data_IF_409825137671
#
_entry.id   IF_409825137671
#
_cell.length_a   1.000
_cell.length_b   1.000
_cell.length_c   1.000
_cell.angle_alpha   90.00
_cell.angle_beta   90.00
_cell.angle_gamma   90.00
#
_symmetry.space_group_name_H-M   'P 1'
#
loop_
_entity.id
_entity.type
_entity.pdbx_description
1 polymer ?
#
# COMPACT_ATOMS: atom_id res chain seq x y z
N UNK A 1 2.24 1.47 4.05
CA UNK A 1 2.17 0.06 2.95
C UNK A 1 4.22 -0.14 2.29
N UNK A 2 4.44 -1.25 3.21
CA UNK A 2 5.82 -0.96 2.76
C UNK A 2 6.36 -0.74 1.74
N UNK A 3 6.02 -0.95 0.45
CA UNK A 3 6.38 -0.61 -1.24
C UNK A 3 5.88 1.07 -0.90
N UNK A 4 5.05 1.54 -0.61
CA UNK A 4 4.31 3.21 -0.77
C UNK A 4 5.61 3.25 -0.04
N UNK A 5 6.06 3.01 1.32
CA UNK A 5 6.75 3.82 2.14
C UNK A 5 8.54 3.34 1.99
N UNK A 6 8.99 3.12 0.83
CA UNK A 6 9.91 2.99 0.10
C UNK A 6 10.04 3.24 -1.35
N UNK A 7 9.26 4.70 -1.59
CA UNK A 7 9.16 5.61 -2.85
C UNK A 7 9.16 4.40 -4.26
N UNK A 8 8.72 3.18 -3.88
CA UNK A 8 7.50 2.47 -4.77
C UNK A 8 8.84 1.44 -5.51
N UNK A 9 9.77 1.10 -4.65
CA UNK A 9 11.23 0.72 -5.00
C UNK A 9 10.82 -0.65 -4.64
N UNK A 10 10.85 -1.80 -5.54
CA UNK A 10 10.52 -3.01 -5.45
C UNK A 10 12.41 -4.13 -4.91
N UNK A 11 13.30 -3.20 -4.96
CA UNK A 11 14.48 -3.84 -4.11
C UNK A 11 14.24 -3.88 -2.77
N UNK A 12 14.29 -2.43 -2.47
CA UNK A 12 13.84 -1.98 -1.24
C UNK A 12 12.96 -3.03 -0.33
N UNK A 13 11.68 -3.06 -1.02
CA UNK A 13 10.57 -3.36 -0.69
C UNK A 13 11.00 -4.80 -0.15
N UNK A 14 11.58 -5.27 -1.37
CA UNK A 14 11.43 -7.18 -1.10
C UNK A 14 12.70 -7.65 -0.18
N UNK A 15 13.64 -6.68 0.22
CA UNK A 15 14.11 -6.86 1.22
C UNK A 15 13.74 -6.86 2.45
N UNK A 16 13.06 -5.72 3.02
CA UNK A 16 11.91 -5.48 3.73
C UNK A 16 10.91 -6.20 4.12
N UNK A 17 10.32 -7.41 3.43
CA UNK A 17 9.22 -7.68 3.49
C UNK A 17 9.89 -9.79 3.30
N UNK A 18 11.59 -9.53 3.13
CA UNK A 18 12.25 -10.95 2.84
C UNK A 18 11.03 -11.82 2.08
N UNK A 19 10.93 -11.05 0.79
CA UNK A 19 10.41 -11.95 -0.23
C UNK A 19 11.17 -11.93 -1.53
N UNK A 20 10.36 -12.77 -2.46
CA UNK A 20 11.58 -12.25 -3.76
C UNK A 20 11.16 -10.93 -4.65
N UNK A 21 11.71 -10.44 -5.43
CA UNK A 21 11.61 -8.49 -5.99
C UNK A 21 10.18 -9.04 -7.12
N UNK A 22 9.90 -10.24 -7.63
CA UNK A 22 9.45 -10.71 -8.49
C UNK A 22 8.12 -10.74 -7.69
N UNK A 23 7.91 -10.99 -6.72
CA UNK A 23 7.05 -11.41 -5.71
C UNK A 23 6.03 -9.76 -5.52
N UNK A 24 6.71 -9.33 -5.25
CA UNK A 24 6.14 -8.16 -4.72
C UNK A 24 5.85 -6.97 -6.09
N UNK A 25 6.68 -6.95 -7.47
CA UNK A 25 6.27 -6.89 -8.58
C UNK A 25 4.29 -7.12 -8.99
N UNK A 26 4.37 -8.81 -8.60
CA UNK A 26 2.87 -9.35 -9.08
C UNK A 26 1.98 -8.82 -8.03
N UNK A 27 2.83 -8.43 -6.64
CA UNK A 27 1.32 -8.17 -5.65
C UNK A 27 0.96 -6.65 -5.73
N UNK A 28 2.06 -5.60 -6.65
CA UNK A 28 1.30 -4.90 -7.19
C UNK A 28 0.70 -4.58 -7.98
N UNK A 29 1.21 -5.24 -9.22
CA UNK A 29 0.67 -5.28 -10.78
C UNK A 29 -1.07 -5.76 -10.09
N UNK A 30 -1.07 -6.91 -9.25
CA UNK A 30 -2.68 -7.54 -8.73
C UNK A 30 -3.22 -6.06 -8.02
N UNK A 31 -2.83 -4.89 -7.29
CA UNK A 31 -3.45 -4.33 -6.51
C UNK A 31 -3.80 -3.14 -8.26
N UNK A 32 -2.65 -2.93 -8.92
CA UNK A 32 -3.14 -1.96 -10.21
C UNK A 32 -4.19 -2.05 -10.68
N UNK A 33 -4.30 -3.82 -11.21
CA UNK A 33 -5.65 -4.03 -11.54
C UNK A 33 -6.90 -3.76 -11.25
N UNK A 34 -6.93 -4.18 -9.58
CA UNK A 34 -8.02 -4.39 -8.63
C UNK A 34 -8.93 -2.48 -8.41
N UNK A 35 -7.54 -1.96 -8.64
CA UNK A 35 -7.78 -0.38 -8.40
C UNK A 35 -8.16 0.41 -9.57
N UNK A 36 -7.79 -0.49 -10.92
CA UNK A 36 -8.11 0.52 -11.93
C UNK A 36 -7.09 1.82 -12.37
N UNK A 37 -6.42 2.09 -11.21
CA UNK A 37 -5.09 2.86 -11.83
C UNK A 37 -3.38 2.62 -11.47
N UNK A 38 -2.57 3.43 -11.65
CA UNK A 38 -1.09 2.95 -11.35
C UNK A 38 -0.94 3.56 -10.16
N UNK A 39 -0.22 2.81 -9.15
CA UNK A 39 0.53 3.69 -7.97
C UNK A 39 1.84 4.17 -8.13
N UNK A 40 2.11 4.13 -9.37
CA UNK A 40 3.53 4.61 -9.63
C UNK A 40 3.00 6.49 -10.31
N UNK A 41 1.72 6.76 -10.05
CA UNK A 41 1.45 8.41 -10.05
C UNK A 41 1.42 9.04 -9.10
N UNK A 42 2.01 10.24 -8.88
CA UNK A 42 2.07 10.67 -7.86
C UNK A 42 0.92 11.01 -6.67
N UNK A 43 -0.13 11.50 -7.44
CA UNK A 43 -1.62 11.97 -7.24
C UNK A 43 -1.88 10.23 -6.67
N UNK A 44 -1.95 9.36 -7.34
CA UNK A 44 -2.52 7.69 -6.92
C UNK A 44 -1.72 7.81 -6.03
N UNK A 45 -0.74 7.74 -5.26
CA UNK A 45 0.05 7.35 -4.39
C UNK A 45 -0.36 7.96 -3.42
N UNK A 46 -0.36 9.56 -3.43
CA UNK A 46 -0.83 10.18 -2.38
C UNK A 46 -2.66 10.01 -1.83
N UNK A 47 -3.39 9.57 -3.57
CA UNK A 47 -4.80 9.52 -2.58
C UNK A 47 -4.45 7.88 -1.67
N UNK A 48 -3.59 7.04 -2.40
CA UNK A 48 -3.66 5.92 -1.71
C UNK A 48 -3.12 5.43 -0.38
N UNK A 49 -2.01 6.42 0.20
CA UNK A 49 -1.29 7.00 1.39
C UNK A 49 -2.90 7.45 2.73
N UNK A 50 -3.46 8.31 1.66
CA UNK A 50 -4.57 8.83 2.57
C UNK A 50 -5.84 7.77 3.13
N UNK A 51 -5.47 7.36 1.85
CA UNK A 51 -6.95 6.06 2.28
C UNK A 51 -6.96 5.18 3.29
N UNK A 52 -5.25 4.87 2.89
CA UNK A 52 -4.87 3.41 3.95
C UNK A 52 -4.59 4.54 5.21
N UNK A 53 -4.57 5.46 5.46
CA UNK A 53 -4.67 6.50 6.95
C UNK A 53 -5.66 6.40 7.31
N UNK A 54 -6.86 6.62 6.51
CA UNK A 54 -8.11 7.08 6.74
C UNK A 54 -8.85 5.70 7.56
N UNK A 55 -8.47 4.95 6.83
CA UNK A 55 -9.18 3.06 6.92
C UNK A 55 -8.43 2.39 8.84
N UNK A 56 -7.21 3.40 8.94
CA UNK A 56 -6.92 2.63 9.89
C UNK A 56 -7.40 3.38 11.14
N UNK A 57 -7.36 4.78 11.12
CA UNK A 57 -8.23 5.72 11.96
C UNK A 57 -9.37 5.06 11.93
N UNK A 58 -10.20 4.63 11.01
CA UNK A 58 -11.66 4.72 11.19
C UNK A 58 -11.95 3.08 11.47
N UNK A 59 -10.92 1.99 11.82
CA UNK A 59 -10.82 1.04 12.24
C UNK A 59 -10.76 0.96 13.46
N UNK A 60 -9.77 2.11 14.27
CA UNK A 60 -9.97 2.40 15.85
C UNK A 60 -11.12 3.01 16.53
N UNK A 61 -11.46 4.28 15.51
CA UNK A 61 -12.80 4.52 16.05
C UNK A 61 -14.24 3.10 16.24
N UNK A 62 -13.82 2.82 15.70
CA UNK A 62 -15.02 1.30 15.54
C UNK A 62 -14.84 0.63 16.61
N UNK A 63 -13.36 0.72 17.11
CA UNK A 63 -13.21 -0.51 18.16
C UNK A 63 -13.17 -0.33 19.17
N UNK A 64 -12.97 1.57 19.89
CA UNK A 64 -13.61 2.43 20.58
C UNK A 64 -14.70 2.74 20.87
N UNK A 65 -15.60 2.95 19.77
CA UNK A 65 -17.06 2.73 20.04
C UNK A 65 -17.89 1.41 20.53
N UNK A 66 -17.21 0.35 20.36
CA UNK A 66 -17.61 -0.84 20.55
C UNK A 66 -17.28 -1.53 22.00
N UNK A 67 -16.53 -0.86 22.72
CA UNK A 67 -15.90 -0.92 23.61
C UNK A 67 -17.13 0.07 25.41
#
# INVERSE_FOLDING_TARGET
>A
MVYLDNNCELAITSRKLFVHRNTVKYRIAKCEDMLNYSVHDAKNSLHLRIALLMSSIFRVIVIYKLL
#
